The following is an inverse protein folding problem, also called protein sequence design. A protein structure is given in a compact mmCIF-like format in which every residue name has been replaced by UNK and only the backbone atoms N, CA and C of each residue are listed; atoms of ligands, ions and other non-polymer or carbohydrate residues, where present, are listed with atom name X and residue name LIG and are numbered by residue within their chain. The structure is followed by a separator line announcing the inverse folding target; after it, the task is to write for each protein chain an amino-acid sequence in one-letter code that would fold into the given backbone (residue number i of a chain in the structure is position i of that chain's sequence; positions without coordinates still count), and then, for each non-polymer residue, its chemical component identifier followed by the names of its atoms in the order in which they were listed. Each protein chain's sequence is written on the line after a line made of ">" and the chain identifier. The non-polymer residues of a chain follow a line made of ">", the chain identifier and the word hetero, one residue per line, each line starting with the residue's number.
data_IF_083286188123
#
_entry.id   IF_083286188123
#
_cell.length_a   1.000
_cell.length_b   1.000
_cell.length_c   1.000
_cell.angle_alpha   90.00
_cell.angle_beta   90.00
_cell.angle_gamma   90.00
#
_symmetry.space_group_name_H-M   'P 1'
#
loop_
_entity.id
_entity.type
_entity.pdbx_description
1 polymer ?
#
# COMPACT_ATOMS: atom_id res chain seq x y z
N UNK A 1 -17.21 18.15 18.67
CA UNK A 1 -17.35 17.87 17.39
C UNK A 1 -15.89 18.83 16.42
N UNK A 2 -16.02 19.93 16.69
CA UNK A 2 -15.29 20.66 15.95
C UNK A 2 -14.01 20.89 16.51
N UNK A 3 -13.38 20.18 17.88
CA UNK A 3 -12.22 19.43 18.35
C UNK A 3 -11.51 17.90 17.84
N UNK A 4 -12.55 17.31 17.05
CA UNK A 4 -12.42 15.75 16.85
C UNK A 4 -11.77 16.38 15.11
N UNK A 5 -12.14 17.43 14.82
CA UNK A 5 -11.92 17.73 13.04
C UNK A 5 -9.69 17.92 13.16
N UNK A 6 -9.56 19.05 14.09
CA UNK A 6 -8.50 18.92 14.53
C UNK A 6 -7.47 17.86 14.55
N UNK A 7 -8.38 16.64 15.32
CA UNK A 7 -7.26 15.68 15.65
C UNK A 7 -7.46 14.57 14.45
N UNK A 8 -8.31 14.65 13.48
CA UNK A 8 -8.16 13.84 12.07
C UNK A 8 -6.90 14.10 11.52
N UNK A 9 -7.16 15.56 10.99
CA UNK A 9 -6.17 16.49 10.43
C UNK A 9 -4.51 16.32 11.13
N UNK A 10 -4.34 16.41 12.57
CA UNK A 10 -3.19 16.14 13.40
C UNK A 10 -2.95 14.48 12.96
N UNK A 11 -3.99 13.44 12.80
CA UNK A 11 -3.46 12.19 12.54
C UNK A 11 -3.10 11.99 11.08
N UNK A 12 -4.10 12.81 10.64
CA UNK A 12 -3.49 12.58 8.50
C UNK A 12 -2.07 13.02 8.49
N UNK A 13 -1.45 14.60 8.78
CA UNK A 13 -0.43 14.42 8.69
C UNK A 13 0.55 13.61 9.56
N UNK A 14 0.58 13.11 10.57
CA UNK A 14 1.58 12.08 10.76
C UNK A 14 1.43 10.74 10.26
N UNK A 15 0.35 10.76 9.06
CA UNK A 15 0.64 9.55 8.63
C UNK A 15 1.72 9.63 7.01
N UNK A 16 1.39 11.56 6.51
CA UNK A 16 1.93 11.71 5.67
C UNK A 16 3.57 11.72 6.14
N UNK A 17 3.99 12.12 7.19
CA UNK A 17 5.09 12.26 7.64
C UNK A 17 5.84 10.67 7.55
N UNK A 18 4.87 9.85 8.13
CA UNK A 18 5.52 8.48 8.17
C UNK A 18 5.69 7.78 6.23
N UNK A 19 4.93 8.36 5.92
CA UNK A 19 4.70 7.81 4.05
C UNK A 19 5.76 8.15 3.37
N UNK A 20 6.44 9.59 4.16
CA UNK A 20 7.53 9.98 3.11
C UNK A 20 8.97 9.42 3.54
N UNK A 21 9.12 9.01 4.75
CA UNK A 21 10.36 8.15 5.35
C UNK A 21 10.04 7.04 4.41
N UNK A 22 9.00 5.96 4.93
CA UNK A 22 8.68 4.78 4.14
C UNK A 22 8.82 4.99 2.60
N UNK A 23 8.40 5.96 1.84
CA UNK A 23 8.13 6.11 0.47
C UNK A 23 10.07 6.66 -0.04
N UNK A 24 10.52 6.99 0.61
CA UNK A 24 12.27 7.48 0.51
C UNK A 24 13.28 6.05 0.41
N UNK A 25 12.50 5.43 1.58
CA UNK A 25 13.48 4.34 1.74
C UNK A 25 13.02 2.97 0.89
N UNK A 26 11.43 3.06 0.31
CA UNK A 26 11.32 2.11 -0.81
C UNK A 26 11.74 2.37 -1.95
N UNK A 27 11.81 3.75 -2.37
CA UNK A 27 12.31 3.79 -3.51
C UNK A 27 13.84 3.71 -3.39
N UNK A 28 14.46 4.22 -2.18
CA UNK A 28 15.96 3.73 -2.50
C UNK A 28 16.43 2.22 -2.57
N UNK A 29 15.83 1.47 -2.36
CA UNK A 29 16.10 -0.13 -2.03
C UNK A 29 14.99 -0.96 -2.85
N UNK A 30 14.41 0.02 -3.98
CA UNK A 30 13.29 -0.75 -4.76
C UNK A 30 12.51 -2.03 -4.22
N UNK A 31 12.10 -1.70 -2.92
CA UNK A 31 11.57 -2.73 -2.28
C UNK A 31 10.10 -2.73 -2.80
N UNK A 32 9.52 -3.65 -3.73
CA UNK A 32 7.66 -3.58 -3.64
C UNK A 32 6.55 -3.46 -2.38
N UNK A 33 7.75 -4.21 -1.35
CA UNK A 33 6.68 -4.14 0.01
C UNK A 33 6.52 -3.15 0.36
N UNK A 34 7.73 -1.98 0.55
CA UNK A 34 7.54 -0.63 1.04
C UNK A 34 7.17 0.06 0.69
N UNK A 35 7.07 0.36 -0.81
CA UNK A 35 6.34 1.25 -1.81
C UNK A 35 4.28 0.58 -1.69
N UNK A 36 4.24 -0.86 -1.58
CA UNK A 36 2.63 -0.87 -1.12
C UNK A 36 2.50 -0.53 0.16
N UNK A 37 3.65 -0.29 1.42
CA UNK A 37 3.25 0.44 2.65
C UNK A 37 3.14 1.60 2.67
N UNK A 38 3.96 2.38 1.97
CA UNK A 38 3.29 3.84 1.71
C UNK A 38 1.97 4.29 1.31
N UNK A 39 1.91 3.68 0.14
CA UNK A 39 -0.26 3.44 -0.82
C UNK A 39 -0.63 3.31 0.36
N UNK A 40 -0.59 2.46 1.35
CA UNK A 40 -1.51 2.34 2.29
C UNK A 40 -1.71 3.50 3.17
N UNK A 41 -0.09 3.90 3.35
CA UNK A 41 -0.42 4.96 4.70
C UNK A 41 -1.09 6.19 4.02
N UNK A 42 -0.73 6.57 2.73
CA UNK A 42 -1.73 7.88 2.02
C UNK A 42 -3.19 7.88 1.40
N UNK A 43 -3.38 6.14 1.78
CA UNK A 43 -5.33 6.20 1.48
C UNK A 43 -5.48 6.48 2.96
N UNK A 44 -5.00 6.09 4.31
CA UNK A 44 -5.37 6.68 5.68
C UNK A 44 -4.81 7.73 5.85
N UNK A 45 -4.12 8.52 5.31
CA UNK A 45 -3.71 9.92 5.96
C UNK A 45 -4.91 10.48 4.93
N UNK A 46 -5.11 9.97 3.51
CA UNK A 46 -6.89 10.91 2.60
C UNK A 46 -7.57 10.39 3.35
N UNK A 47 -8.12 9.04 3.97
CA UNK A 47 -9.24 8.99 4.57
C UNK A 47 -9.96 9.65 6.06
N UNK A 48 -8.42 9.77 6.81
CA UNK A 48 -8.34 10.78 7.78
C UNK A 48 -8.52 12.20 7.44
N UNK A 49 -8.01 12.81 6.52
CA UNK A 49 -8.09 14.10 5.90
C UNK A 49 -9.58 14.55 5.22
N UNK A 50 -10.09 13.51 4.39
CA UNK A 50 -11.44 13.50 4.13
C UNK A 50 -12.36 13.38 5.05
N UNK A 51 -12.22 12.65 5.97
CA UNK A 51 -13.07 12.15 7.47
C UNK A 51 -12.98 13.61 8.44
N UNK A 52 -11.97 14.72 8.29
CA UNK A 52 -11.56 16.15 9.06
C UNK A 52 -12.56 17.13 8.25
N UNK A 53 -12.74 16.89 6.97
CA UNK A 53 -13.44 17.83 5.55
C UNK A 53 -15.45 17.26 6.57
N UNK A 54 -15.09 16.16 6.00
CA UNK A 54 -16.22 15.80 6.61
C UNK A 54 -16.97 16.44 8.15
N UNK A 55 -16.26 15.75 8.74
CA UNK A 55 -16.94 16.69 10.19
C UNK A 55 -16.98 18.15 10.30
N UNK A 56 -16.10 18.47 9.21
CA UNK A 56 -16.53 20.11 9.40
C UNK A 56 -17.63 20.28 8.92
N UNK A 57 -17.67 19.84 7.53
CA UNK A 57 -18.97 20.58 6.53
C UNK A 57 -20.35 19.44 7.84
N UNK A 58 -20.17 18.64 8.50
CA UNK A 58 -21.09 18.24 9.52
C UNK A 58 -21.41 19.59 10.64
N UNK A 59 -19.96 20.08 11.06
CA UNK A 59 -20.40 21.39 12.15
C UNK A 59 -21.23 22.22 11.36
N UNK A 60 -20.59 22.84 10.65
CA UNK A 60 -21.45 24.13 9.75
C UNK A 60 -22.71 23.62 9.18
N UNK A 61 -22.96 22.35 9.11
CA UNK A 61 -24.25 22.47 8.80
C UNK A 61 -25.21 22.00 10.38
N UNK A 62 -24.90 21.56 10.97
CA UNK A 62 -25.42 21.76 12.70
C UNK A 62 -25.64 23.14 13.21
N UNK A 63 -25.08 24.38 12.95
CA UNK A 63 -24.61 25.65 13.34
C UNK A 63 -25.78 26.33 12.04
N UNK A 64 -25.43 25.97 11.11
CA UNK A 64 -26.14 27.33 9.82
C UNK A 64 -28.13 26.65 10.32
N UNK A 65 -28.57 25.32 9.94
CA UNK A 65 -29.40 24.69 9.68
C UNK A 65 -30.54 23.70 11.17
N UNK A 66 -29.64 23.28 12.08
CA UNK A 66 -30.43 22.86 12.67
C UNK A 66 -30.32 23.35 14.55
N UNK A 67 -29.17 24.44 14.30
CA UNK A 67 -29.93 25.05 15.51
C UNK A 67 -31.03 26.29 15.85
N UNK A 68 -32.00 26.03 16.23
CA UNK A 68 -32.61 27.08 16.13
C UNK A 68 -32.81 28.20 17.53
N UNK A 69 -31.76 27.95 17.71
CA UNK A 69 -31.37 28.60 19.56
C UNK A 69 -30.29 29.87 19.42
N UNK A 70 -30.40 30.74 19.97
CA UNK A 70 -29.13 32.19 19.61
C UNK A 70 -28.02 31.42 20.63
N UNK A 71 -26.93 31.84 19.93
CA UNK A 71 -26.29 32.57 18.84
C UNK A 71 -26.79 32.05 17.29
N UNK A 72 -27.01 31.04 16.69
CA UNK A 72 -27.22 30.26 15.82
C UNK A 72 -27.80 30.84 14.44
N UNK A 73 -27.22 30.93 13.24
CA UNK A 73 -27.92 31.36 11.81
C UNK A 73 -29.00 31.30 12.02
N UNK A 74 -29.62 29.76 12.08
CA UNK A 74 -31.40 29.21 12.27
C UNK A 74 -31.86 30.09 13.20
N UNK A 75 -32.12 30.62 14.21
CA UNK A 75 -32.42 31.39 14.90
C UNK A 75 -32.63 33.10 14.73
N UNK A 76 -31.89 33.36 14.01
CA UNK A 76 -32.14 34.98 13.23
C UNK A 76 -32.97 35.41 12.48
N UNK A 77 -33.69 36.33 12.47
CA UNK A 77 -34.17 37.34 11.67
C UNK A 77 -34.39 36.96 10.07
N UNK A 78 -35.05 36.79 9.85
CA UNK A 78 -35.20 36.46 8.19
C UNK A 78 -34.38 37.62 7.50
N UNK A 79 -34.41 38.84 7.72
CA UNK A 79 -33.66 39.88 7.37
C UNK A 79 -32.25 39.47 7.46
N UNK A 80 -31.72 39.44 9.00
CA UNK A 80 -30.58 39.42 8.91
C UNK A 80 -29.68 37.62 8.05
N UNK A 81 -30.28 36.88 8.26
CA UNK A 81 -30.45 36.01 7.44
C UNK A 81 -29.88 35.99 6.15
N UNK A 82 -30.90 36.69 5.48
CA UNK A 82 -30.42 37.41 3.71
C UNK A 82 -29.58 38.52 3.55
N UNK A 83 -29.23 39.10 4.34
CA UNK A 83 -27.84 40.13 4.92
C UNK A 83 -26.98 39.68 4.95
N UNK A 84 -26.64 37.93 5.28
CA UNK A 84 -25.52 37.69 6.00
C UNK A 84 -25.05 36.53 4.51
N UNK A 85 -23.56 37.08 4.41
CA UNK A 85 -23.10 36.03 3.12
C UNK A 85 -21.79 35.60 4.13
N UNK A 86 -21.89 33.78 3.51
CA UNK A 86 -20.64 33.26 4.66
C UNK A 86 -19.49 33.05 3.54
N UNK A 87 -18.22 33.20 3.41
CA UNK A 87 -17.49 32.90 2.22
C UNK A 87 -16.54 31.99 2.83
N UNK A 88 -15.82 30.76 2.16
CA UNK A 88 -14.74 30.14 2.42
C UNK A 88 -13.75 31.30 1.85
N UNK A 89 -12.35 31.24 2.84
CA UNK A 89 -11.12 31.30 2.71
C UNK A 89 -10.42 30.18 1.84
N UNK A 90 -8.94 31.22 1.52
CA UNK A 90 -8.36 30.03 0.92
C UNK A 90 -8.17 28.71 1.43
N UNK A 91 -7.81 28.81 2.72
CA UNK A 91 -7.51 27.40 3.36
C UNK A 91 -8.70 26.39 3.31
N UNK A 92 -9.85 26.53 2.77
CA UNK A 92 -10.78 25.50 2.79
C UNK A 92 -10.03 25.05 1.15
N UNK A 93 -9.89 25.54 0.47
CA UNK A 93 -9.98 25.08 -0.93
C UNK A 93 -8.58 24.45 -0.97
N UNK A 94 -7.64 24.54 -0.54
CA UNK A 94 -5.75 24.08 -0.09
C UNK A 94 -6.64 22.60 1.02
N UNK A 95 -7.00 22.45 1.31
CA UNK A 95 -7.75 21.30 2.49
C UNK A 95 -8.31 20.37 1.52
N UNK A 96 -9.02 21.26 0.43
CA UNK A 96 -9.76 19.81 -0.70
C UNK A 96 -8.71 19.21 -1.73
N UNK A 97 -7.61 20.32 -2.31
CA UNK A 97 -6.67 20.12 -2.62
C UNK A 97 -5.72 19.10 -2.12
N UNK A 98 -5.58 19.46 -0.51
CA UNK A 98 -4.57 18.24 -0.48
C UNK A 98 -5.11 17.34 -0.35
N UNK A 99 -6.55 17.10 0.27
CA UNK A 99 -6.77 15.82 0.28
C UNK A 99 -7.00 15.04 -1.24
N UNK A 100 -7.42 15.62 -2.09
CA UNK A 100 -6.78 15.04 -3.77
C UNK A 100 -5.52 14.46 -4.07
N UNK A 101 -4.97 15.04 -4.05
CA UNK A 101 -3.35 14.94 -4.07
C UNK A 101 -3.13 13.50 -3.49
N UNK A 102 -3.71 13.83 -2.19
CA UNK A 102 -2.95 12.26 -1.38
C UNK A 102 -3.66 11.42 -1.99
N UNK A 103 -4.94 11.49 -2.33
CA UNK A 103 -5.67 10.34 -3.28
C UNK A 103 -4.60 9.88 -4.28
N UNK A 104 -4.65 10.52 -5.60
CA UNK A 104 -3.74 11.20 -6.34
C UNK A 104 -2.43 10.24 -6.04
N UNK A 105 -1.63 10.73 -4.86
CA UNK A 105 -0.29 9.67 -4.73
C UNK A 105 -0.60 8.60 -4.31
N UNK A 106 -1.77 8.17 -3.64
CA UNK A 106 -1.98 6.39 -3.20
C UNK A 106 -2.32 5.95 -4.55
N UNK A 107 -2.95 6.18 -5.64
CA UNK A 107 -3.16 6.03 -6.89
C UNK A 107 -1.62 5.49 -7.63
N UNK A 108 -0.83 6.27 -7.52
CA UNK A 108 0.44 6.53 -8.21
C UNK A 108 1.04 5.23 -7.74
N UNK A 109 1.79 5.48 -6.36
CA UNK A 109 2.63 4.21 -5.59
C UNK A 109 1.74 2.79 -5.34
N UNK A 110 0.36 2.61 -5.86
CA UNK A 110 -0.61 1.65 -5.40
C UNK A 110 -0.24 1.17 -7.26
N UNK A 111 -0.08 1.62 -8.28
CA UNK A 111 -0.09 1.59 -9.76
C UNK A 111 1.73 1.35 -9.67
N UNK A 112 2.70 1.48 -8.92
CA UNK A 112 3.86 1.85 -8.99
C UNK A 112 4.29 0.35 -8.19
N UNK A 113 3.55 -0.05 -6.99
CA UNK A 113 3.40 -1.40 -7.02
C UNK A 113 3.47 -3.02 -7.26
N UNK A 114 2.35 -2.59 -7.93
CA UNK A 114 1.49 -3.63 -8.69
C UNK A 114 2.74 -3.70 -9.83
N UNK A 115 3.23 -3.19 -10.66
CA UNK A 115 4.34 -2.82 -11.86
C UNK A 115 5.84 -3.93 -11.49
N UNK A 116 5.59 -3.32 -10.35
CA UNK A 116 7.44 -3.64 -9.64
C UNK A 116 6.98 -5.21 -9.05
N UNK A 117 6.05 -5.48 -8.53
CA UNK A 117 5.68 -7.16 -8.02
C UNK A 117 5.25 -7.68 -9.40
N UNK A 118 4.99 -7.64 -10.53
CA UNK A 118 4.91 -8.14 -11.79
C UNK A 118 6.03 -8.61 -12.08
N UNK A 119 6.88 -7.37 -12.21
CA UNK A 119 8.58 -7.26 -12.59
C UNK A 119 9.26 -8.26 -12.36
N UNK A 120 8.83 -8.40 -10.44
CA UNK A 120 9.63 -9.40 -9.79
C UNK A 120 9.12 -10.99 -10.04
N UNK A 121 7.87 -11.15 -10.36
CA UNK A 121 6.95 -12.59 -10.56
C UNK A 121 7.48 -12.72 -11.75
N UNK A 122 7.87 -11.99 -12.79
CA UNK A 122 8.62 -12.51 -13.94
C UNK A 122 10.40 -12.95 -14.02
N UNK A 123 10.77 -12.16 -12.91
CA UNK A 123 12.53 -12.59 -12.71
C UNK A 123 12.26 -13.45 -11.93
N UNK A 124 11.32 -13.94 -11.33
CA UNK A 124 11.49 -15.07 -10.42
C UNK A 124 11.19 -16.38 -11.48
N UNK A 125 10.29 -16.45 -12.13
CA UNK A 125 10.16 -17.15 -13.23
C UNK A 125 11.10 -17.56 -13.99
N UNK A 126 11.37 -16.82 -14.29
CA UNK A 126 12.69 -17.05 -15.33
C UNK A 126 14.12 -17.63 -14.97
N UNK A 127 14.38 -17.29 -13.45
CA UNK A 127 15.09 -17.65 -12.55
C UNK A 127 14.76 -19.19 -12.35
N UNK A 128 13.71 -19.87 -11.78
CA UNK A 128 13.33 -21.08 -11.88
C UNK A 128 13.57 -21.85 -12.83
N UNK A 129 13.43 -21.26 -14.16
CA UNK A 129 13.65 -22.20 -15.15
C UNK A 129 15.38 -22.38 -15.33
N UNK A 130 16.37 -21.65 -14.70
CA UNK A 130 17.69 -22.27 -14.41
C UNK A 130 18.04 -23.37 -12.89
N UNK A 131 16.92 -23.33 -12.39
CA UNK A 131 16.99 -23.73 -10.82
C UNK A 131 16.39 -25.17 -11.24
N UNK A 132 15.24 -25.99 -12.40
CA UNK A 132 14.92 -27.41 -12.69
C UNK A 132 16.52 -27.65 -12.72
N UNK A 133 16.51 -28.67 -12.24
CA UNK A 133 17.94 -30.12 -12.46
C UNK A 133 17.98 -30.20 -13.27
N UNK A 134 18.84 -29.65 -14.11
CA UNK A 134 19.33 -30.10 -15.74
C UNK A 134 20.40 -31.36 -15.43
N UNK A 135 20.16 -31.76 -14.51
CA UNK A 135 21.28 -32.94 -14.53
C UNK A 135 20.01 -34.35 -14.11
N UNK A 136 20.10 -35.18 -15.36
CA UNK A 136 19.20 -36.19 -15.10
C UNK A 136 19.90 -36.73 -13.49
N UNK A 137 19.46 -36.87 -12.63
CA UNK A 137 19.56 -37.31 -11.45
C UNK A 137 20.20 -38.88 -11.39
N UNK A 138 21.56 -38.56 -11.66
CA UNK A 138 22.07 -40.26 -11.90
C UNK A 138 21.69 -40.63 -10.70
N UNK A 139 20.96 -42.08 -10.37
CA UNK A 139 20.60 -42.86 -9.81
C UNK A 139 20.76 -42.99 -7.73
N UNK A 140 19.48 -42.91 -7.28
CA UNK A 140 19.72 -43.22 -6.56
C UNK A 140 18.50 -44.14 -6.89
N UNK A 141 19.06 -45.81 -6.77
CA UNK A 141 18.35 -46.68 -6.58
C UNK A 141 18.22 -47.15 -5.08
N UNK A 142 16.81 -47.14 -4.69
CA UNK A 142 17.15 -48.06 -3.49
C UNK A 142 17.03 -49.35 -3.43
N UNK A 143 18.78 -49.65 -2.72
CA UNK A 143 19.58 -50.76 -3.10
C UNK A 143 18.49 -51.42 -1.75
N UNK A 144 17.67 -52.08 -1.90
CA UNK A 144 16.75 -53.23 -1.21
C UNK A 144 16.46 -54.72 -2.23
N UNK A 145 17.47 -55.13 -1.90
CA UNK A 145 17.64 -56.32 -3.05
C UNK A 145 16.08 -57.41 -2.71
N UNK A 146 15.83 -58.42 -3.40
CA UNK A 146 15.32 -60.01 -3.71
C UNK A 146 15.69 -60.10 -4.97
N UNK A 147 16.22 -61.54 -4.81
CA UNK A 147 16.94 -62.03 -5.73
C UNK A 147 16.39 -62.64 -6.93
N UNK A 148 16.70 -62.68 -7.61
CA UNK A 148 16.74 -63.61 -9.10
C UNK A 148 18.39 -63.28 -10.12
N UNK A 149 18.64 -65.35 -10.63
CA UNK A 149 19.66 -65.37 -11.04
C UNK A 149 19.55 -65.19 -12.67
N UNK A 150 20.37 -64.34 -13.46
CA UNK A 150 20.76 -64.52 -14.73
C UNK A 150 21.66 -63.92 -15.51
N UNK A 151 22.28 -64.11 -16.79
CA UNK A 151 23.61 -64.57 -16.61
C UNK A 151 24.52 -64.04 -17.50
N UNK A 152 25.54 -64.55 -17.15
CA UNK A 152 27.26 -63.30 -17.97
C UNK A 152 27.51 -62.16 -17.39
N UNK A 153 28.40 -61.97 -16.79
CA UNK A 153 29.86 -60.98 -17.23
C UNK A 153 30.87 -61.64 -16.35
N UNK A 154 31.97 -62.34 -17.53
CA UNK A 154 33.13 -62.60 -17.24
C UNK A 154 33.89 -61.58 -16.88
N UNK A 155 34.53 -62.08 -15.79
CA UNK A 155 36.37 -61.60 -15.90
C UNK A 155 36.85 -60.14 -15.53
N UNK A 156 37.00 -60.02 -14.57
CA UNK A 156 38.03 -59.77 -13.79
C UNK A 156 39.35 -59.16 -14.77
N UNK A 157 39.85 -58.28 -14.13
CA UNK A 157 41.27 -58.03 -13.60
C UNK A 157 42.05 -56.35 -14.84
N UNK A 158 42.70 -56.07 -14.08
CA UNK A 158 43.60 -54.74 -13.30
C UNK A 158 43.51 -53.64 -13.89
N UNK A 159 43.63 -52.35 -13.34
CA UNK A 159 44.52 -52.00 -12.39
C UNK A 159 44.48 -50.32 -12.35
N UNK A 160 45.53 -50.26 -11.62
CA UNK A 160 44.82 -48.36 -11.21
C UNK A 160 46.10 -47.42 -12.09
N UNK A 161 46.25 -46.76 -13.13
CA UNK A 161 47.20 -45.83 -13.17
C UNK A 161 45.99 -44.10 -13.51
N UNK A 162 46.84 -43.17 -13.22
CA UNK A 162 46.30 -41.66 -12.99
C UNK A 162 47.53 -41.45 -14.55
N UNK A 163 46.92 -39.98 -15.07
CA UNK A 163 46.89 -39.47 -15.97
C UNK A 163 45.78 -37.99 -16.02
#
# INVERSE_FOLDING_TARGET
>A
MARSMIALFIVSFFFVFVAFWTGVAGCWRRSPGNIASTAILMLLACLFSAGGMGLWHGVEYYEEEKLKTEPWKASWDETLQDATNIQYDWSYMLAWIGTGTSLLAFCLFLGGSQCMQSERQREVAKQMQYTMPVYPQKQQYPSYGYGYPGPYHYGSQYGPYNY
#
